data_IF_269995255424
#
_entry.id   IF_269995255424
#
_cell.length_a   1.000
_cell.length_b   1.000
_cell.length_c   1.000
_cell.angle_alpha   90.00
_cell.angle_beta   90.00
_cell.angle_gamma   90.00
#
_symmetry.space_group_name_H-M   'P 1'
#
loop_
_entity.id
_entity.type
_entity.pdbx_description
1 polymer ?
#
# COMPACT_ATOMS: atom_id res chain seq x y z
N UNK A 1 -9.90 -11.71 -9.60
CA UNK A 1 -8.94 -12.58 -10.06
C UNK A 1 -10.32 -13.34 -11.73
N UNK A 2 -9.84 -12.90 -13.21
CA UNK A 2 -10.90 -13.18 -13.55
C UNK A 2 -11.93 -13.15 -14.18
N UNK A 3 -12.43 -11.87 -13.32
CA UNK A 3 -13.52 -11.06 -13.17
C UNK A 3 -14.00 -10.81 -14.92
N UNK A 4 -15.38 -11.27 -15.14
CA UNK A 4 -16.18 -11.11 -16.40
C UNK A 4 -17.22 -10.11 -16.34
N UNK A 5 -17.52 -9.18 -14.82
CA UNK A 5 -18.48 -7.73 -15.16
C UNK A 5 -18.16 -7.08 -15.56
N UNK A 6 -18.86 -5.89 -16.33
CA UNK A 6 -18.75 -5.22 -16.35
C UNK A 6 -18.03 -4.14 -15.96
N UNK A 7 -17.10 -4.13 -14.55
CA UNK A 7 -16.77 -3.41 -14.30
C UNK A 7 -15.11 -3.67 -14.54
N UNK A 8 -15.01 -5.00 -14.93
CA UNK A 8 -13.59 -5.54 -15.36
C UNK A 8 -13.36 -5.45 -17.07
N UNK A 9 -14.60 -5.51 -17.71
CA UNK A 9 -14.94 -6.02 -19.21
C UNK A 9 -13.65 -4.86 -20.02
N UNK A 10 -13.87 -3.57 -19.99
CA UNK A 10 -13.17 -2.38 -20.40
C UNK A 10 -11.59 -2.94 -20.36
N UNK A 11 -10.80 -3.30 -19.00
CA UNK A 11 -9.85 -3.87 -18.71
C UNK A 11 -9.44 -5.04 -19.92
N UNK A 12 -10.58 -6.02 -19.49
CA UNK A 12 -9.87 -7.34 -20.80
C UNK A 12 -9.73 -6.72 -22.28
N UNK A 13 -10.47 -6.20 -22.85
CA UNK A 13 -10.51 -5.29 -23.95
C UNK A 13 -9.53 -4.21 -23.89
N UNK A 14 -8.42 -3.76 -23.05
CA UNK A 14 -7.84 -3.01 -23.04
C UNK A 14 -8.01 -1.23 -23.72
N UNK A 15 -9.25 -1.31 -23.50
CA UNK A 15 -9.89 0.12 -23.50
C UNK A 15 -9.36 0.64 -22.36
N UNK A 16 -9.19 0.55 -21.25
CA UNK A 16 -8.86 1.39 -19.81
C UNK A 16 -6.89 0.71 -19.69
N UNK A 17 -6.57 1.25 -18.89
CA UNK A 17 -5.38 0.90 -18.36
C UNK A 17 -5.34 -0.43 -16.76
N UNK A 18 -4.50 -1.45 -16.65
CA UNK A 18 -4.61 -2.34 -16.32
C UNK A 18 -4.63 -1.79 -14.41
N UNK A 19 -5.32 -1.89 -13.54
CA UNK A 19 -4.49 -0.91 -12.08
C UNK A 19 -3.90 -2.39 -11.49
N UNK A 20 -2.57 -2.20 -10.99
CA UNK A 20 -2.02 -3.56 -10.34
C UNK A 20 -2.17 -3.78 -8.53
N UNK A 21 -2.16 -4.44 -7.93
CA UNK A 21 -2.13 -4.65 -6.64
C UNK A 21 -1.35 -3.31 -6.18
N UNK A 22 -2.05 -2.91 -4.99
CA UNK A 22 -1.49 -1.76 -3.55
C UNK A 22 -0.05 -2.11 -3.54
N UNK A 23 0.41 -1.23 -3.81
CA UNK A 23 2.14 -0.76 -3.46
C UNK A 23 2.24 0.49 -3.42
N UNK A 24 3.30 0.79 -2.76
CA UNK A 24 4.00 1.83 -2.72
C UNK A 24 5.35 1.58 -2.87
N UNK A 25 5.93 2.57 -3.93
CA UNK A 25 7.32 2.36 -3.97
C UNK A 25 8.30 3.63 -3.71
N UNK A 26 9.27 3.65 -3.05
CA UNK A 26 9.75 4.64 -2.56
C UNK A 26 11.67 4.84 -3.59
N UNK A 27 11.82 5.97 -4.04
CA UNK A 27 13.04 6.21 -4.54
C UNK A 27 13.80 7.01 -4.12
N UNK A 28 14.87 7.03 -3.77
CA UNK A 28 16.24 8.48 -3.80
C UNK A 28 16.58 8.36 -4.92
N UNK A 29 16.49 9.51 -5.62
CA UNK A 29 16.95 10.01 -7.15
C UNK A 29 18.55 10.41 -6.85
N UNK A 30 19.23 10.64 -5.68
CA UNK A 30 20.40 11.06 -5.21
C UNK A 30 21.17 9.43 -4.98
N UNK A 31 20.97 8.68 -4.12
CA UNK A 31 21.26 7.71 -3.96
C UNK A 31 21.74 6.30 -5.07
N UNK A 32 20.31 6.82 -5.30
CA UNK A 32 20.00 6.14 -6.17
C UNK A 32 18.85 4.62 -5.83
N UNK A 33 18.85 4.50 -4.25
CA UNK A 33 18.17 3.25 -3.39
C UNK A 33 16.48 3.43 -3.29
N UNK A 34 16.30 2.09 -3.53
CA UNK A 34 14.84 2.06 -3.62
C UNK A 34 14.33 0.56 -3.13
N UNK A 35 12.78 1.07 -2.53
CA UNK A 35 12.34 0.13 -1.42
C UNK A 35 10.75 0.30 -1.64
N UNK A 36 10.26 -0.94 -1.37
CA UNK A 36 9.07 -0.85 -1.77
C UNK A 36 7.81 -1.43 -0.45
N UNK A 37 6.75 -1.07 -0.25
CA UNK A 37 5.95 -1.18 0.66
C UNK A 37 4.86 -2.04 0.55
N UNK A 38 5.37 -3.87 0.79
CA UNK A 38 4.10 -4.60 0.47
C UNK A 38 4.55 -5.00 -1.26
N UNK A 39 4.73 -6.51 -1.50
CA UNK A 39 5.55 -7.34 -2.48
C UNK A 39 4.03 -7.75 -2.65
N UNK A 40 3.29 -7.65 -3.43
CA UNK A 40 2.18 -7.82 -4.04
C UNK A 40 2.27 -9.59 -5.32
N UNK A 41 0.97 -9.71 -5.38
CA UNK A 41 1.30 -10.90 -6.30
C UNK A 41 1.90 -10.15 -8.00
N UNK A 42 1.57 -9.15 -8.37
CA UNK A 42 2.12 -8.36 -9.30
C UNK A 42 3.82 -7.87 -9.37
N UNK A 43 4.72 -8.55 -8.28
CA UNK A 43 5.78 -8.26 -7.70
C UNK A 43 6.91 -8.01 -9.13
N UNK A 44 6.57 -8.74 -10.34
CA UNK A 44 7.39 -8.59 -11.38
C UNK A 44 7.34 -7.38 -12.40
N UNK A 45 6.34 -7.18 -12.33
CA UNK A 45 5.66 -5.76 -12.95
C UNK A 45 6.25 -4.78 -11.81
N UNK A 46 5.97 -4.62 -10.46
CA UNK A 46 6.63 -3.75 -9.59
C UNK A 46 7.98 -3.44 -9.60
N UNK A 47 9.17 -4.37 -10.05
CA UNK A 47 10.36 -3.87 -9.76
C UNK A 47 9.85 -3.59 -11.72
N UNK A 48 9.38 -3.82 -12.62
CA UNK A 48 10.08 -3.69 -13.84
C UNK A 48 9.56 -2.02 -13.73
N UNK A 49 8.38 -1.65 -13.45
CA UNK A 49 8.16 0.11 -13.04
C UNK A 49 9.43 0.68 -12.77
N UNK A 50 9.70 0.41 -11.34
CA UNK A 50 11.05 0.91 -10.81
C UNK A 50 12.48 1.04 -11.98
N UNK A 51 12.39 0.70 -12.60
CA UNK A 51 13.96 0.76 -13.15
C UNK A 51 13.70 1.89 -14.30
N UNK A 52 12.32 2.77 -14.60
CA UNK A 52 12.35 3.73 -15.06
C UNK A 52 13.32 4.72 -14.02
N UNK A 53 13.11 4.62 -12.86
CA UNK A 53 13.37 5.90 -11.70
C UNK A 53 14.58 5.73 -11.34
N UNK A 54 15.36 4.24 -11.29
CA UNK A 54 16.26 4.24 -10.29
C UNK A 54 17.69 3.55 -11.56
N UNK A 55 19.10 4.18 -11.67
CA UNK A 55 19.93 3.54 -12.55
C UNK A 55 20.56 2.40 -11.64
N UNK A 56 20.20 2.23 -10.32
CA UNK A 56 20.59 1.16 -9.75
C UNK A 56 20.58 -0.32 -10.32
N UNK A 57 21.63 -0.85 -10.04
CA UNK A 57 21.93 -2.84 -10.42
C UNK A 57 20.84 -3.32 -9.24
N UNK A 58 20.90 -2.72 -8.63
CA UNK A 58 20.14 -3.43 -7.14
C UNK A 58 18.74 -3.47 -7.80
N UNK A 59 18.38 -4.49 -7.57
CA UNK A 59 16.70 -4.61 -7.50
C UNK A 59 15.99 -3.43 -6.75
N UNK A 60 16.25 -3.78 -5.17
CA UNK A 60 15.79 -3.13 -4.05
C UNK A 60 16.47 -2.59 -3.03
N UNK A 61 16.60 -2.11 -2.15
CA UNK A 61 17.67 -1.85 -0.91
C UNK A 61 16.80 -2.32 0.05
N UNK A 62 15.30 -2.51 0.50
CA UNK A 62 14.27 -3.36 1.13
C UNK A 62 13.27 -3.72 0.92
N UNK A 63 12.30 -3.98 1.38
CA UNK A 63 11.06 -4.56 1.46
C UNK A 63 10.44 -4.31 2.60
N UNK A 64 9.23 -3.51 3.05
CA UNK A 64 8.47 -3.10 4.13
C UNK A 64 7.05 -3.95 3.94
N UNK A 65 6.51 -4.92 4.67
CA UNK A 65 5.63 -5.39 4.66
C UNK A 65 4.20 -4.71 5.66
N UNK A 66 2.75 -4.46 5.14
CA UNK A 66 2.36 -4.14 5.98
C UNK A 66 1.34 -4.97 6.87
N UNK A 67 1.24 -6.18 7.00
CA UNK A 67 0.53 -7.33 7.20
C UNK A 67 0.46 -8.98 6.27
N UNK A 68 -0.04 -10.02 7.07
CA UNK A 68 0.04 -11.09 6.24
C UNK A 68 -1.52 -11.37 5.70
N UNK A 69 -2.05 -10.43 4.45
CA UNK A 69 -3.26 -10.39 3.94
C UNK A 69 -2.02 -11.15 2.60
N UNK A 70 -2.87 -12.50 1.53
CA UNK A 70 -2.33 -12.51 0.50
C UNK A 70 -1.54 -11.22 -0.61
N UNK A 71 -2.97 -10.11 -0.68
CA UNK A 71 -2.58 -9.19 -1.66
C UNK A 71 -1.08 -8.54 -1.65
N UNK A 72 -0.86 -8.48 -0.26
CA UNK A 72 0.78 -7.56 0.57
C UNK A 72 1.75 -8.53 0.57
N UNK A 73 2.01 -9.77 0.77
CA UNK A 73 3.46 -10.39 1.02
C UNK A 73 3.95 -11.50 -0.27
N UNK A 74 2.68 -12.02 -1.09
CA UNK A 74 2.97 -13.08 -1.79
C UNK A 74 4.24 -13.12 -2.89
N UNK A 75 3.99 -11.66 -3.08
CA UNK A 75 5.14 -11.47 -3.97
C UNK A 75 6.40 -12.12 -3.42
N UNK A 76 6.89 -12.21 -2.51
CA UNK A 76 8.18 -12.62 -1.99
C UNK A 76 8.51 -13.83 -2.55
N UNK A 77 7.41 -14.54 -2.79
CA UNK A 77 8.13 -15.68 -3.40
C UNK A 77 9.17 -16.08 -4.82
N UNK A 78 9.03 -15.07 -5.31
CA UNK A 78 9.61 -14.55 -6.58
C UNK A 78 11.57 -13.97 -6.15
N UNK A 79 11.63 -13.65 -5.09
CA UNK A 79 13.62 -13.76 -4.77
C UNK A 79 13.83 -14.84 -4.32
N UNK A 80 12.88 -16.11 -4.66
CA UNK A 80 13.42 -17.62 -4.24
C UNK A 80 14.34 -17.81 -5.97
N UNK A 81 15.00 -19.07 -5.58
CA UNK A 81 15.73 -19.89 -6.50
C UNK A 81 15.33 -20.00 -8.16
N UNK A 82 13.85 -20.47 -7.27
CA UNK A 82 12.95 -20.78 -8.97
C UNK A 82 13.24 -19.21 -9.92
N UNK A 83 13.19 -18.20 -9.54
CA UNK A 83 13.28 -17.09 -10.18
C UNK A 83 14.31 -16.13 -10.24
N UNK A 84 14.08 -15.31 -8.86
CA UNK A 84 15.41 -14.41 -8.76
C UNK A 84 16.74 -14.87 -8.41
N UNK A 85 16.59 -16.09 -7.44
CA UNK A 85 17.63 -16.24 -6.67
C UNK A 85 18.71 -15.41 -5.34
N UNK A 86 17.48 -14.51 -5.05
CA UNK A 86 17.74 -12.88 -4.29
C UNK A 86 19.09 -13.81 -3.28
N UNK A 87 19.48 -12.89 -2.97
CA UNK A 87 20.65 -12.90 -1.76
C UNK A 87 21.05 -12.01 -0.53
N UNK A 88 19.96 -12.25 0.63
CA UNK A 88 19.86 -11.47 2.04
C UNK A 88 18.81 -10.27 1.24
N UNK A 89 18.21 -10.61 0.43
CA UNK A 89 16.88 -9.31 0.28
C UNK A 89 16.27 -8.89 2.01
N UNK A 90 16.16 -7.38 2.06
CA UNK A 90 16.17 -6.89 3.59
C UNK A 90 14.55 -6.73 3.33
N UNK A 91 13.92 -7.56 4.49
CA UNK A 91 12.32 -7.43 4.42
C UNK A 91 12.08 -6.71 5.94
N UNK A 92 11.63 -6.11 5.83
CA UNK A 92 10.99 -5.15 7.11
C UNK A 92 9.76 -5.83 7.67
N UNK A 93 9.61 -6.16 8.79
CA UNK A 93 8.31 -7.04 8.97
C UNK A 93 8.65 -6.73 10.55
N UNK A 94 7.05 -6.65 11.44
CA UNK A 94 6.79 -6.58 12.13
C UNK A 94 6.73 -7.70 12.96
N UNK A 95 6.99 -8.50 14.49
CA UNK A 95 7.21 -9.02 15.12
C UNK A 95 6.28 -10.46 14.62
N UNK A 96 5.09 -10.50 14.64
CA UNK A 96 4.13 -11.72 14.47
C UNK A 96 4.11 -12.29 12.75
N UNK A 97 4.74 -10.99 12.35
CA UNK A 97 4.90 -10.88 10.56
C UNK A 97 6.22 -11.82 10.18
N UNK A 98 7.04 -11.24 11.08
CA UNK A 98 8.65 -11.97 10.71
C UNK A 98 8.14 -13.63 11.52
N UNK A 99 7.23 -13.63 12.40
CA UNK A 99 7.39 -15.35 13.16
C UNK A 99 6.30 -15.99 12.03
N UNK A 100 5.13 -14.97 11.29
CA UNK A 100 4.82 -16.10 10.77
C UNK A 100 5.46 -16.27 9.16
N UNK A 101 6.35 -15.67 8.67
CA UNK A 101 7.57 -15.64 7.42
C UNK A 101 8.66 -16.98 8.26
N UNK A 102 8.49 -16.93 8.78
CA UNK A 102 10.01 -18.22 9.47
C UNK A 102 9.44 -19.38 9.74
N UNK A 103 8.12 -19.36 10.02
CA UNK A 103 7.09 -20.72 10.46
C UNK A 103 6.11 -21.35 9.50
N UNK A 104 5.95 -20.37 8.17
CA UNK A 104 5.04 -20.69 7.00
C UNK A 104 5.63 -21.94 5.71
N UNK A 105 5.79 -22.56 5.66
CA UNK A 105 6.18 -22.39 4.38
C UNK A 105 5.16 -21.93 2.48
N UNK A 106 5.87 -21.90 1.69
CA UNK A 106 7.17 -21.74 1.38
C UNK A 106 8.20 -20.31 1.92
N UNK A 107 8.21 -19.18 2.50
CA UNK A 107 8.64 -18.53 2.97
C UNK A 107 9.57 -18.66 4.00
N UNK A 108 9.76 -19.44 4.90
CA UNK A 108 10.31 -20.01 5.72
C UNK A 108 11.65 -20.51 4.85
N UNK A 109 11.33 -20.97 4.14
CA UNK A 109 12.41 -21.41 2.98
C UNK A 109 13.39 -20.58 2.59
N UNK A 110 12.36 -19.17 2.08
CA UNK A 110 13.73 -17.99 1.72
C UNK A 110 14.48 -18.02 2.45
N UNK A 111 13.79 -17.58 4.43
CA UNK A 111 15.09 -17.16 5.14
C UNK A 111 15.82 -18.39 5.06
N UNK A 112 15.43 -19.77 5.04
CA UNK A 112 16.87 -20.81 5.51
C UNK A 112 17.61 -20.66 4.59
N UNK A 113 17.43 -20.30 3.55
CA UNK A 113 17.99 -20.16 2.25
C UNK A 113 18.89 -19.38 1.82
N UNK A 114 18.64 -18.25 2.75
CA UNK A 114 19.20 -16.26 2.88
C UNK A 114 18.93 -16.40 1.70
N UNK A 115 17.91 -16.52 0.83
CA UNK A 115 17.04 -15.45 -0.39
C UNK A 115 16.39 -13.64 0.25
N UNK A 116 16.18 -14.11 1.62
CA UNK A 116 15.78 -13.09 2.19
C UNK A 116 16.48 -13.03 3.93
N UNK A 117 16.48 -11.59 4.17
CA UNK A 117 16.99 -11.60 5.90
C UNK A 117 15.94 -10.97 6.00
N UNK A 118 15.21 -11.15 7.45
CA UNK A 118 13.95 -10.21 8.11
C UNK A 118 14.51 -9.36 9.26
N UNK A 119 14.64 -8.17 8.87
CA UNK A 119 14.71 -6.75 10.07
C UNK A 119 13.44 -6.80 10.58
N UNK A 120 13.55 -7.41 11.49
CA UNK A 120 12.87 -6.73 12.99
C UNK A 120 12.47 -5.84 13.23
N UNK A 121 10.94 -5.17 13.15
CA UNK A 121 11.04 -3.47 13.27
C UNK A 121 9.91 -3.54 14.30
N UNK A 122 9.54 -2.24 14.60
CA UNK A 122 8.81 -2.59 16.35
C UNK A 122 8.07 -0.87 16.10
N UNK A 123 6.41 -0.95 16.57
CA UNK A 123 5.47 0.19 16.38
C UNK A 123 6.48 1.40 17.10
N UNK A 124 6.25 2.54 16.04
CA UNK A 124 7.07 3.93 16.36
C UNK A 124 8.58 3.58 16.20
N UNK A 125 9.15 2.75 15.66
CA UNK A 125 10.81 2.41 15.90
C UNK A 125 10.90 3.47 14.62
N UNK A 126 11.70 4.32 14.68
CA UNK A 126 12.40 5.44 13.78
C UNK A 126 13.58 4.28 12.60
N UNK A 127 12.80 3.41 11.93
CA UNK A 127 13.94 3.39 10.94
C UNK A 127 14.93 4.23 9.62
N UNK A 128 15.96 4.13 9.85
CA UNK A 128 16.78 5.20 9.00
C UNK A 128 17.70 4.60 7.35
N UNK A 129 16.52 4.81 6.68
CA UNK A 129 17.22 4.20 5.41
C UNK A 129 18.65 4.62 5.12
N UNK A 130 18.51 6.10 4.76
CA UNK A 130 19.80 6.98 4.41
C UNK A 130 20.01 8.60 5.13
N UNK A 131 20.48 9.34 4.95
CA UNK A 131 20.70 10.72 5.49
C UNK A 131 19.17 11.71 4.95
N UNK A 132 18.75 10.99 3.85
CA UNK A 132 17.54 11.85 3.55
C UNK A 132 16.35 11.32 3.94
N UNK A 133 16.13 10.07 4.12
CA UNK A 133 14.83 9.16 4.19
C UNK A 133 15.04 8.38 5.26
N UNK A 134 13.58 8.60 6.44
CA UNK A 134 13.03 7.60 7.57
C UNK A 134 11.87 7.10 7.21
N UNK A 135 11.59 6.27 7.74
CA UNK A 135 10.24 5.28 7.80
C UNK A 135 10.10 4.58 9.74
N UNK A 136 8.44 4.93 9.39
CA UNK A 136 8.46 4.81 10.94
C UNK A 136 6.92 3.99 10.53
N UNK A 137 6.51 2.50 11.15
CA UNK A 137 5.77 1.49 11.27
C UNK A 137 4.40 1.96 12.64
N UNK A 138 3.41 2.31 12.30
CA UNK A 138 2.46 2.49 13.17
C UNK A 138 1.32 1.56 13.11
N UNK A 139 0.56 1.05 14.17
CA UNK A 139 -0.46 0.22 14.09
C UNK A 139 -1.74 0.65 13.54
N UNK A 140 -2.56 -0.04 12.81
CA UNK A 140 -3.68 0.77 12.65
C UNK A 140 -4.47 -1.22 12.67
N UNK A 141 -5.78 -0.75 13.15
CA UNK A 141 -7.08 -1.92 13.46
C UNK A 141 -7.38 -2.60 11.96
N UNK A 142 -7.11 -3.82 12.27
CA UNK A 142 -7.75 -4.70 10.68
C UNK A 142 -8.02 -5.86 11.10
N UNK A 143 -7.81 -6.85 10.65
CA UNK A 143 -7.96 -8.49 10.76
C UNK A 143 -6.38 -8.92 10.68
N UNK A 144 -6.23 -9.15 12.01
CA UNK A 144 -4.91 -9.60 12.18
C UNK A 144 -5.44 -11.08 12.89
N UNK A 145 -5.21 -12.19 12.13
CA UNK A 145 -5.16 -13.37 11.78
C UNK A 145 -3.85 -14.25 12.25
N UNK A 146 -2.63 -13.50 11.53
CA UNK A 146 -1.90 -14.01 11.32
C UNK A 146 -0.45 -13.09 11.60
N UNK A 147 -0.61 -11.76 11.62
CA UNK A 147 0.55 -10.52 11.85
C UNK A 147 -0.17 -9.18 12.27
N UNK A 148 0.21 -8.35 12.96
CA UNK A 148 0.27 -7.15 12.77
C UNK A 148 -0.29 -6.60 12.10
N UNK A 149 -1.38 -5.44 11.70
CA UNK A 149 -1.67 -4.95 10.21
C UNK A 149 -0.83 -2.99 10.87
N UNK A 150 0.05 -2.72 9.91
CA UNK A 150 0.35 -1.14 10.51
C UNK A 150 0.19 -0.69 8.88
N UNK A 151 0.69 0.67 8.98
CA UNK A 151 0.61 1.84 8.31
C UNK A 151 2.06 2.66 8.60
N UNK A 152 2.42 2.96 7.31
CA UNK A 152 3.90 3.73 7.33
C UNK A 152 3.92 5.19 7.22
N UNK A 153 4.65 5.54 8.31
CA UNK A 153 5.23 7.70 7.86
C UNK A 153 6.58 7.46 7.34
N UNK A 154 6.74 7.92 6.12
CA UNK A 154 7.74 8.01 5.30
C UNK A 154 7.82 9.39 5.25
N UNK A 155 9.51 9.69 5.74
CA UNK A 155 9.52 11.14 6.36
C UNK A 155 11.04 11.46 5.22
N UNK A 156 10.58 12.75 4.90
CA UNK A 156 11.71 13.25 4.37
C UNK A 156 12.38 14.79 5.32
N UNK A 157 13.23 15.34 4.95
CA UNK A 157 13.59 16.68 5.79
C UNK A 157 12.51 17.53 6.35
N UNK A 158 11.46 17.94 5.17
CA UNK A 158 10.61 18.55 4.83
C UNK A 158 9.16 18.08 5.14
N UNK A 159 8.83 16.86 4.66
CA UNK A 159 7.75 16.40 4.05
C UNK A 159 7.45 15.32 5.21
N UNK A 160 6.62 14.77 4.94
CA UNK A 160 6.09 13.57 4.89
C UNK A 160 5.05 12.87 4.52
N UNK A 161 4.94 11.45 4.19
CA UNK A 161 3.94 10.61 4.08
C UNK A 161 3.43 9.22 4.57
N UNK A 162 2.17 9.35 4.95
CA UNK A 162 1.24 8.62 5.49
C UNK A 162 0.54 7.80 4.33
N UNK A 163 1.03 6.37 4.85
CA UNK A 163 0.80 5.00 3.90
C UNK A 163 -0.12 4.31 4.77
N UNK A 164 -1.31 3.39 4.55
CA UNK A 164 -2.52 3.24 5.31
C UNK A 164 -3.35 2.48 4.02
N UNK A 165 -2.50 1.15 3.75
CA UNK A 165 -3.55 0.64 2.16
C UNK A 165 -4.91 -0.14 3.17
N UNK A 166 -4.48 -0.91 4.08
CA UNK A 166 -5.65 -1.65 4.83
C UNK A 166 -5.64 -0.89 5.89
N UNK A 167 -7.24 -0.64 6.71
CA UNK A 167 -7.28 -0.45 7.61
C UNK A 167 -8.71 -0.74 8.05
N UNK A 168 -9.40 -1.42 9.26
CA UNK A 168 -11.02 -1.54 9.49
C UNK A 168 -11.52 0.38 9.46
N UNK A 169 -12.32 0.29 10.43
CA UNK A 169 -13.60 1.51 10.06
C UNK A 169 -12.72 2.41 11.14
N UNK A 170 -12.34 3.47 10.50
CA UNK A 170 -11.88 5.35 11.05
C UNK A 170 -12.06 5.04 12.91
N UNK A 171 -13.05 4.61 12.91
CA UNK A 171 -13.73 4.85 14.44
C UNK A 171 -12.88 3.99 15.40
N UNK A 172 -12.16 2.74 14.75
CA UNK A 172 -11.87 1.80 15.89
C UNK A 172 -10.40 2.07 15.74
N UNK A 173 -9.68 3.10 15.13
CA UNK A 173 -8.44 4.07 15.61
C UNK A 173 -8.43 4.66 16.26
N UNK A 174 -7.32 4.44 16.90
CA UNK A 174 -7.27 5.25 18.39
C UNK A 174 -6.49 6.52 18.22
N UNK A 175 -6.08 6.91 16.64
CA UNK A 175 -6.14 8.00 16.07
C UNK A 175 -6.83 8.77 15.94
N UNK A 176 -7.22 10.08 15.48
CA UNK A 176 -7.69 11.23 14.73
C UNK A 176 -7.45 11.22 13.21
N UNK A 177 -7.97 10.34 12.57
CA UNK A 177 -7.73 11.41 11.06
C UNK A 177 -7.72 12.17 10.85
N UNK A 178 -8.65 13.34 10.91
CA UNK A 178 -8.77 14.74 10.69
C UNK A 178 -7.17 15.15 11.28
N UNK A 179 -6.98 15.15 12.05
CA UNK A 179 -5.31 15.36 13.07
C UNK A 179 -4.18 14.65 11.95
N UNK A 180 -4.52 13.71 12.07
CA UNK A 180 -3.03 12.82 10.83
C UNK A 180 -3.15 13.78 9.18
N UNK A 181 -4.21 14.14 9.24
CA UNK A 181 -4.68 15.15 7.34
C UNK A 181 -3.75 16.34 7.94
N UNK A 182 -4.06 16.75 8.36
CA UNK A 182 -3.86 17.98 9.21
C UNK A 182 -1.85 18.30 9.42
N UNK A 183 -1.28 17.19 9.99
CA UNK A 183 0.11 17.20 10.12
C UNK A 183 0.85 16.53 9.07
N UNK A 184 0.26 16.02 8.47
CA UNK A 184 1.36 15.43 7.35
C UNK A 184 0.94 16.08 6.02
N UNK A 185 1.88 15.37 4.56
CA UNK A 185 1.32 16.51 3.47
C UNK A 185 1.00 15.49 2.13
N UNK A 186 1.21 14.35 2.51
CA UNK A 186 0.57 13.30 1.30
C UNK A 186 -0.15 12.26 2.36
N UNK A 187 -1.17 11.45 1.93
CA UNK A 187 -2.07 10.71 2.70
C UNK A 187 -2.52 9.76 1.55
N UNK A 188 -1.98 8.27 1.68
CA UNK A 188 -2.67 7.28 0.75
C UNK A 188 -3.29 6.42 1.79
N UNK A 189 -4.53 6.40 1.78
CA UNK A 189 -5.50 5.96 2.37
C UNK A 189 -6.13 4.90 1.81
N UNK A 190 -6.65 3.88 2.74
CA UNK A 190 -8.27 3.17 2.20
C UNK A 190 -9.09 3.56 1.00
N UNK A 191 -8.95 2.57 0.00
CA UNK A 191 -9.97 3.17 -0.62
C UNK A 191 -10.94 2.10 -1.65
N UNK A 192 -10.36 0.53 -0.95
CA UNK A 192 -10.92 -0.45 -1.27
C UNK A 192 -12.51 -0.20 -1.67
N UNK A 193 -13.22 -0.04 -1.20
CA UNK A 193 -14.93 0.16 -1.45
C UNK A 193 -14.94 1.49 -1.58
N UNK A 194 -16.01 1.71 -2.33
CA UNK A 194 -16.65 3.29 -2.31
C UNK A 194 -17.26 3.65 -1.47
N UNK A 195 -18.90 2.37 -1.74
CA UNK A 195 -20.18 3.03 -0.82
C UNK A 195 -20.10 1.25 -0.05
N UNK A 196 -21.32 1.23 0.21
CA UNK A 196 -22.22 -0.07 0.70
C UNK A 196 -22.64 -0.48 -0.87
N UNK A 197 -22.78 -1.46 -0.79
CA UNK A 197 -23.74 -2.49 -1.58
C UNK A 197 -22.49 -2.64 -2.95
N UNK A 198 -21.64 -2.48 -2.75
CA UNK A 198 -20.54 -3.08 -4.03
C UNK A 198 -20.27 -4.58 -4.54
N UNK A 199 -20.45 -5.45 -3.12
CA UNK A 199 -20.45 -6.33 -3.34
C UNK A 199 -21.38 -7.27 -2.67
N UNK A 200 -21.58 -8.75 -3.49
CA UNK A 200 -22.49 -9.71 -2.86
C UNK A 200 -22.42 -9.96 -1.62
N UNK A 201 -22.42 -9.42 -0.60
CA UNK A 201 -22.42 -9.88 0.35
C UNK A 201 -22.72 -8.90 1.69
N UNK A 202 -22.50 -8.99 3.01
CA UNK A 202 -23.02 -8.24 4.10
C UNK A 202 -21.61 -7.48 3.89
N UNK A 203 -21.93 -6.10 3.92
CA UNK A 203 -20.34 -5.15 3.55
C UNK A 203 -20.08 -4.85 5.54
N UNK A 204 -20.90 -4.82 6.23
CA UNK A 204 -20.42 -4.63 7.21
C UNK A 204 -19.51 -5.77 7.68
N UNK A 205 -19.31 -6.77 7.31
CA UNK A 205 -18.21 -7.65 7.54
C UNK A 205 -16.96 -7.66 7.03
N UNK A 206 -17.20 -6.45 6.04
CA UNK A 206 -15.69 -6.35 5.62
C UNK A 206 -14.95 -4.83 6.42
N UNK A 207 -13.73 -4.97 6.81
CA UNK A 207 -12.97 -4.64 7.86
C UNK A 207 -12.63 -3.47 6.84
N UNK A 208 -12.91 -2.35 5.85
CA UNK A 208 -12.76 -1.38 5.55
C UNK A 208 -13.63 0.16 5.37
N UNK A 209 -12.84 0.99 6.22
CA UNK A 209 -13.75 2.22 5.62
C UNK A 209 -13.80 2.42 4.11
N UNK A 210 -15.67 2.79 4.09
CA UNK A 210 -16.06 3.33 2.69
C UNK A 210 -15.05 4.49 2.32
N UNK A 211 -14.80 4.86 1.16
CA UNK A 211 -14.68 6.20 0.04
C UNK A 211 -15.58 7.31 0.77
N UNK A 212 -16.72 7.03 0.94
CA UNK A 212 -17.88 8.09 1.25
C UNK A 212 -17.67 8.48 2.75
N UNK A 213 -17.22 7.35 3.75
CA UNK A 213 -17.23 7.56 5.09
C UNK A 213 -15.90 8.58 5.37
N UNK A 214 -14.89 8.18 4.57
CA UNK A 214 -14.17 8.62 4.86
C UNK A 214 -13.94 10.47 4.21
N UNK A 215 -14.75 10.38 3.48
CA UNK A 215 -14.83 11.70 2.67
C UNK A 215 -15.80 12.62 3.49
N UNK A 216 -16.75 12.09 4.22
CA UNK A 216 -17.81 12.58 5.36
C UNK A 216 -16.98 12.88 6.69
N UNK A 217 -16.24 12.06 6.89
CA UNK A 217 -15.31 12.56 8.14
C UNK A 217 -14.50 13.60 7.75
N UNK A 218 -14.30 13.82 7.09
CA UNK A 218 -12.71 15.09 6.20
C UNK A 218 -13.67 16.12 5.77
N UNK A 219 -15.26 16.21 5.92
CA UNK A 219 -15.78 16.98 4.89
C UNK A 219 -15.86 18.58 5.46
N UNK A 220 -15.24 18.70 6.88
CA UNK A 220 -15.57 19.91 7.42
C UNK A 220 -13.63 20.35 7.15
N UNK A 221 -13.42 20.03 6.71
CA UNK A 221 -11.52 20.23 6.22
C UNK A 221 -11.91 21.65 5.28
N UNK A 222 -10.60 22.52 5.23
CA UNK A 222 -10.68 23.27 3.87
C UNK A 222 -10.32 22.43 3.03
N UNK A 223 -10.21 22.99 1.32
CA UNK A 223 -9.64 22.02 0.11
C UNK A 223 -8.43 21.72 0.56
N UNK A 224 -7.54 22.46 0.99
CA UNK A 224 -6.35 22.09 1.01
C UNK A 224 -5.61 20.77 1.48
N UNK A 225 -6.25 20.82 2.68
CA UNK A 225 -6.15 19.55 3.49
C UNK A 225 -6.65 18.45 3.29
N UNK A 226 -7.82 18.53 2.16
CA UNK A 226 -8.86 16.89 1.29
C UNK A 226 -7.73 17.16 0.23
N UNK A 227 -6.55 17.51 -0.24
CA UNK A 227 -6.00 17.69 -1.59
C UNK A 227 -5.17 16.84 -1.14
N UNK A 228 -4.56 16.58 0.20
CA UNK A 228 -3.66 16.07 0.59
C UNK A 228 -4.19 14.08 0.62
N UNK A 229 -5.09 14.08 0.56
CA UNK A 229 -5.62 12.52 0.81
C UNK A 229 -5.87 12.28 -0.45
N UNK A 230 -5.25 10.96 -0.81
CA UNK A 230 -5.38 10.22 -2.48
C UNK A 230 -5.55 8.84 -1.92
N UNK A 231 -6.66 8.50 -2.43
CA UNK A 231 -7.20 6.71 -1.89
C UNK A 231 -6.15 5.58 -2.89
N UNK A 232 -5.90 4.45 -2.09
CA UNK A 232 -5.30 3.50 -3.04
C UNK A 232 -6.27 2.28 -2.18
N UNK A 233 -5.59 1.21 -2.92
CA UNK A 233 -6.02 -0.41 -2.63
C UNK A 233 -7.33 -0.61 -3.05
N UNK A 234 -7.48 0.17 -4.45
CA UNK A 234 -9.05 0.10 -4.91
C UNK A 234 -9.37 -1.40 -5.44
N UNK A 235 -10.60 -1.99 -4.90
CA UNK A 235 -10.85 -3.05 -5.10
C UNK A 235 -11.77 -3.07 -6.71
N UNK A 236 -10.96 -4.24 -7.73
CA UNK A 236 -11.87 -4.09 -9.14
C UNK A 236 -13.42 -3.75 -9.45
N UNK A 237 -14.05 -3.70 -8.27
CA UNK A 237 -16.11 -2.92 -7.99
C UNK A 237 -15.70 -1.46 -8.24
N UNK A 238 -14.73 -1.00 -7.41
CA UNK A 238 -15.03 0.42 -7.10
C UNK A 238 -15.04 1.22 -8.52
N UNK A 239 -16.33 1.96 -8.25
CA UNK A 239 -16.70 2.85 -9.62
C UNK A 239 -15.69 3.92 -9.70
N UNK A 240 -14.99 4.34 -9.02
CA UNK A 240 -14.02 5.79 -9.64
C UNK A 240 -12.60 4.88 -10.35
N UNK A 241 -12.71 3.73 -10.23
CA UNK A 241 -11.68 3.18 -11.95
C UNK A 241 -12.62 3.05 -13.18
N UNK A 242 -13.55 3.22 -13.11
CA UNK A 242 -14.26 3.69 -14.28
C UNK A 242 -14.03 5.38 -14.74
N UNK A 243 -13.63 5.94 -15.92
CA UNK A 243 -13.06 7.01 -16.21
C UNK A 243 -13.76 8.22 -15.89
N UNK A 244 -15.49 7.84 -16.58
CA UNK A 244 -16.68 8.06 -16.82
C UNK A 244 -17.64 8.18 -15.29
N UNK A 245 -17.13 7.29 -14.60
CA UNK A 245 -18.04 7.41 -13.28
C UNK A 245 -18.44 8.78 -12.67
N UNK A 246 -19.51 8.79 -12.29
CA UNK A 246 -20.36 10.16 -11.69
C UNK A 246 -19.57 9.74 -10.12
N UNK A 247 -18.71 9.19 -9.54
CA UNK A 247 -18.40 8.88 -8.20
C UNK A 247 -17.07 9.05 -8.38
N UNK A 248 -15.84 9.34 -9.47
CA UNK A 248 -14.49 9.57 -9.79
C UNK A 248 -14.59 11.00 -9.85
N UNK A 249 -15.55 11.81 -10.70
CA UNK A 249 -16.00 12.83 -11.13
C UNK A 249 -16.11 14.03 -9.56
N UNK A 250 -17.50 13.62 -8.69
CA UNK A 250 -17.86 13.88 -7.40
C UNK A 250 -16.66 13.95 -6.62
N UNK A 251 -15.97 12.84 -6.47
CA UNK A 251 -14.62 12.99 -5.66
C UNK A 251 -13.44 13.74 -5.35
N UNK A 252 -13.50 13.88 -7.03
CA UNK A 252 -12.63 15.39 -7.53
C UNK A 252 -13.05 16.51 -6.70
N UNK A 253 -14.50 16.80 -7.64
CA UNK A 253 -14.94 17.70 -7.37
C UNK A 253 -15.13 18.61 -5.24
N UNK A 254 -15.04 17.38 -4.51
CA UNK A 254 -15.02 17.53 -3.06
C UNK A 254 -13.60 17.64 -2.84
N UNK A 255 -12.65 17.73 -3.61
CA UNK A 255 -11.46 17.70 -3.46
C UNK A 255 -10.41 16.24 -3.14
N UNK A 256 -10.66 15.64 -3.11
CA UNK A 256 -10.07 13.99 -3.08
C UNK A 256 -9.53 13.81 -4.04
N UNK A 257 -8.71 12.33 -4.21
CA UNK A 257 -7.93 11.90 -5.50
C UNK A 257 -7.84 11.06 -5.13
N UNK A 258 -7.03 9.97 -6.08
CA UNK A 258 -6.98 8.20 -5.98
C UNK A 258 -5.55 8.18 -6.86
N UNK A 259 -5.03 7.22 -6.36
CA UNK A 259 -3.18 7.35 -6.85
C UNK A 259 -3.56 5.76 -8.37
N UNK A 260 -2.76 6.13 -9.38
CA UNK A 260 -3.24 5.56 -10.57
C UNK A 260 -1.57 4.11 -10.60
N UNK A 261 -1.65 3.35 -11.14
CA UNK A 261 -0.57 2.22 -11.28
C UNK A 261 0.91 3.29 -12.21
N UNK A 262 2.11 3.40 -11.25
CA UNK A 262 3.26 4.24 -12.09
C UNK A 262 2.60 5.63 -11.70
N UNK A 263 1.81 6.52 -11.13
CA UNK A 263 1.97 7.39 -10.56
C UNK A 263 3.10 7.81 -9.65
N UNK A 264 3.44 8.73 -9.91
CA UNK A 264 4.32 9.47 -9.45
C UNK A 264 4.00 10.44 -8.33
N UNK A 265 4.52 10.60 -7.15
CA UNK A 265 4.46 11.50 -6.24
C UNK A 265 5.83 12.01 -5.78
N UNK A 266 6.12 13.58 -5.85
CA UNK A 266 7.35 13.47 -5.24
C UNK A 266 7.10 14.43 -3.69
N UNK A 267 7.83 14.06 -2.97
CA UNK A 267 8.21 14.57 -1.22
C UNK A 267 8.99 15.45 -0.84
#
# INVERSE_FOLDING_TARGET
AGCRKECCQSVWENKIPHQGVSSLALVDPISNEKWIFDATPDFPEQLHLLNDYSKSATPLDGIFLTHAHIGHYTGLMHLGREVMGSGKMKVFAMPKMKDFLENNGPWSQLVKIQNIEIQRIEEAEVIVLNERLKVMPFSVPHRDEFSETVGYKIMTKDKSLIFIPDIDKWQKWDKSLVDVVKEHDVLLLDGTFYKDGEIARAMSEVPHPFITETVELLSDLPKREKNKVNFIHLNHTNPILQPNSKERKDLRMKGFAWVETGQKIEL
#
